data_IF_548317857533
#
_entry.id   IF_548317857533
#
_cell.length_a   1.000
_cell.length_b   1.000
_cell.length_c   1.000
_cell.angle_alpha   90.00
_cell.angle_beta   90.00
_cell.angle_gamma   90.00
#
_symmetry.space_group_name_H-M   'P 1'
#
loop_
_entity.id
_entity.type
_entity.pdbx_description
1 polymer ?
#
# COMPACT_ATOMS: atom_id res chain seq x y z
N UNK A 1 66.38 19.52 35.20
CA UNK A 1 65.59 19.62 34.09
C UNK A 1 64.42 19.07 33.32
N UNK A 2 63.30 19.83 33.96
CA UNK A 2 61.95 19.52 33.28
C UNK A 2 61.80 19.71 31.91
N UNK A 3 61.55 19.04 31.45
CA UNK A 3 60.58 19.08 29.68
C UNK A 3 59.05 18.60 30.18
N UNK A 4 58.55 20.09 30.33
CA UNK A 4 56.71 19.83 30.16
C UNK A 4 56.72 19.33 28.81
N UNK A 5 55.62 18.11 28.40
CA UNK A 5 55.18 17.61 27.51
C UNK A 5 54.10 18.81 27.22
N UNK A 6 54.13 19.44 26.17
CA UNK A 6 53.09 19.85 25.59
C UNK A 6 52.06 19.14 24.72
N UNK A 7 51.46 18.86 25.86
CA UNK A 7 50.10 17.94 24.68
C UNK A 7 48.97 18.45 24.71
N UNK A 8 48.31 19.04 23.82
CA UNK A 8 47.07 19.75 23.50
C UNK A 8 47.13 20.83 22.24
N UNK A 9 46.54 20.34 21.23
CA UNK A 9 45.80 21.41 20.37
C UNK A 9 45.67 20.89 18.87
N UNK A 10 46.46 19.54 18.76
CA UNK A 10 46.22 18.41 17.41
C UNK A 10 44.60 17.66 17.26
N UNK A 11 43.64 17.32 18.63
CA UNK A 11 42.81 16.87 18.34
C UNK A 11 41.59 17.07 18.08
N UNK A 12 41.03 18.86 18.02
CA UNK A 12 39.53 18.59 17.47
C UNK A 12 39.87 18.68 16.06
N UNK A 13 40.39 18.98 15.37
CA UNK A 13 40.90 18.81 13.83
C UNK A 13 40.73 17.81 13.50
N UNK A 14 41.86 16.60 13.96
CA UNK A 14 41.56 15.30 13.36
C UNK A 14 40.02 14.59 13.92
N UNK A 15 39.49 15.02 14.97
CA UNK A 15 38.14 14.58 14.94
C UNK A 15 37.16 15.08 13.92
N UNK A 16 37.23 16.29 13.47
CA UNK A 16 36.18 16.71 12.31
C UNK A 16 36.63 15.93 11.17
N UNK A 17 37.58 15.97 10.54
CA UNK A 17 38.51 15.37 9.53
C UNK A 17 37.38 14.05 9.17
N UNK A 18 37.75 13.51 10.61
CA UNK A 18 37.42 12.04 11.15
C UNK A 18 35.82 11.67 10.14
N UNK A 19 35.38 13.17 11.38
CA UNK A 19 33.75 12.68 10.95
C UNK A 19 33.15 13.14 9.23
N UNK A 20 33.85 14.09 8.42
CA UNK A 20 33.88 14.06 7.69
C UNK A 20 34.09 12.82 6.55
N UNK A 21 34.97 12.24 6.91
CA UNK A 21 35.46 10.82 6.03
C UNK A 21 34.24 9.79 6.15
N UNK A 22 34.13 9.74 7.35
CA UNK A 22 32.89 8.67 7.81
C UNK A 22 31.49 9.33 7.24
N UNK A 23 31.33 10.62 7.16
CA UNK A 23 30.33 10.93 6.10
C UNK A 23 30.24 10.73 4.70
N UNK A 24 31.10 10.93 4.21
CA UNK A 24 31.76 10.61 2.79
C UNK A 24 31.77 9.03 2.30
N UNK A 25 32.54 7.85 3.38
CA UNK A 25 32.02 7.01 3.14
C UNK A 25 30.59 6.52 3.55
N UNK A 26 29.37 7.03 4.17
CA UNK A 26 28.19 6.82 3.86
C UNK A 26 27.30 7.03 2.73
N UNK A 27 27.95 8.39 2.50
CA UNK A 27 27.38 8.79 0.54
C UNK A 27 27.75 8.05 0.18
N UNK A 28 28.76 7.60 -0.22
CA UNK A 28 29.38 6.44 -1.50
C UNK A 28 28.39 5.38 -0.95
N UNK A 29 28.75 4.62 -0.01
CA UNK A 29 27.72 3.42 0.66
C UNK A 29 26.33 3.49 0.11
N UNK A 30 25.54 4.73 0.43
CA UNK A 30 24.41 5.08 0.00
C UNK A 30 24.12 4.63 -1.29
N UNK A 31 25.24 5.72 -2.21
CA UNK A 31 24.89 5.51 -3.65
C UNK A 31 25.07 4.26 -4.39
N UNK A 32 25.91 3.48 -3.77
CA UNK A 32 26.44 2.05 -4.08
C UNK A 32 24.94 1.11 -4.31
N UNK A 33 24.41 1.27 -2.73
CA UNK A 33 23.13 0.52 -2.65
C UNK A 33 22.35 1.04 -3.87
N UNK A 34 21.79 2.17 -4.05
CA UNK A 34 20.80 2.36 -4.84
C UNK A 34 20.94 2.13 -6.55
N UNK A 35 22.16 2.42 -6.86
CA UNK A 35 22.83 1.66 -7.86
C UNK A 35 22.79 0.35 -8.12
N UNK A 36 22.89 -0.48 -6.76
CA UNK A 36 22.65 -1.82 -6.59
C UNK A 36 20.96 -2.72 -6.88
N UNK A 37 20.11 -1.88 -6.14
CA UNK A 37 18.98 -2.21 -6.42
C UNK A 37 18.22 -1.72 -7.71
N UNK A 38 18.33 -0.18 -8.26
CA UNK A 38 17.88 -0.42 -9.49
C UNK A 38 18.39 -1.09 -10.49
N UNK A 39 19.66 -2.08 -10.70
CA UNK A 39 20.36 -2.81 -11.51
C UNK A 39 19.34 -4.15 -11.10
N UNK A 40 19.27 -4.18 -10.48
CA UNK A 40 18.85 -5.72 -9.42
C UNK A 40 17.11 -5.64 -9.89
N UNK A 41 16.66 -4.75 -9.85
CA UNK A 41 15.25 -4.32 -9.95
C UNK A 41 14.98 -4.15 -11.56
N UNK A 42 16.36 -4.19 -12.34
CA UNK A 42 15.58 -4.24 -14.14
C UNK A 42 16.42 -5.39 -14.23
N UNK A 43 17.27 -6.16 -13.81
CA UNK A 43 17.16 -7.78 -13.71
C UNK A 43 16.15 -8.33 -13.39
N UNK A 44 15.13 -8.09 -12.38
CA UNK A 44 14.37 -8.87 -12.28
C UNK A 44 13.32 -8.93 -12.91
N UNK A 45 12.81 -7.29 -13.45
CA UNK A 45 11.98 -7.02 -14.85
C UNK A 45 11.89 -7.87 -16.39
N UNK A 46 13.72 -7.26 -16.40
CA UNK A 46 13.96 -8.56 -17.64
C UNK A 46 13.68 -9.79 -17.37
N UNK A 47 13.68 -10.66 -16.77
CA UNK A 47 13.98 -12.34 -16.28
C UNK A 47 12.02 -12.44 -16.79
N UNK A 48 11.51 -11.28 -16.11
CA UNK A 48 9.83 -11.59 -15.94
C UNK A 48 9.20 -11.34 -17.19
N UNK A 49 10.03 -10.57 -17.57
CA UNK A 49 9.63 -9.88 -19.09
C UNK A 49 10.04 -11.58 -20.21
N UNK A 50 11.20 -11.65 -19.78
CA UNK A 50 11.32 -12.56 -21.02
C UNK A 50 10.80 -14.34 -20.86
N UNK A 51 10.73 -14.35 -19.37
CA UNK A 51 9.14 -15.45 -18.81
C UNK A 51 8.40 -14.80 -19.54
N UNK A 52 7.41 -14.41 -19.48
CA UNK A 52 6.14 -13.86 -19.67
C UNK A 52 6.36 -14.22 -21.54
N UNK A 53 7.02 -13.90 -22.47
CA UNK A 53 7.22 -13.57 -23.87
C UNK A 53 7.52 -15.03 -24.09
N UNK A 54 8.07 -15.78 -23.34
CA UNK A 54 8.13 -17.44 -23.76
C UNK A 54 6.93 -18.05 -23.66
N UNK A 55 6.09 -17.70 -22.57
CA UNK A 55 5.01 -18.03 -22.55
C UNK A 55 3.80 -17.84 -23.66
N UNK A 56 4.21 -16.39 -23.50
CA UNK A 56 3.27 -15.98 -25.15
C UNK A 56 3.78 -17.04 -25.99
N UNK A 57 4.59 -17.12 -26.68
CA UNK A 57 5.46 -17.74 -27.68
C UNK A 57 5.27 -19.63 -27.77
N UNK A 58 4.99 -19.74 -26.52
CA UNK A 58 5.19 -21.29 -26.41
C UNK A 58 2.49 -21.49 -26.15
N UNK A 59 2.36 -20.55 -26.12
CA UNK A 59 1.09 -20.46 -26.47
C UNK A 59 0.11 -19.82 -27.44
N UNK A 60 0.91 -19.53 -28.62
CA UNK A 60 0.52 -19.63 -29.94
C UNK A 60 1.00 -20.41 -31.05
N UNK A 61 -0.05 -21.28 -31.62
CA UNK A 61 0.36 -22.63 -31.97
C UNK A 61 1.17 -22.92 -33.26
N UNK A 62 1.88 -23.20 -33.17
CA UNK A 62 3.35 -22.99 -34.57
C UNK A 62 2.29 -23.76 -35.37
N UNK A 63 2.05 -22.48 -36.38
CA UNK A 63 2.78 -22.67 -38.01
C UNK A 63 3.77 -23.70 -38.77
N UNK A 64 4.10 -24.56 -38.23
CA UNK A 64 4.63 -25.95 -39.12
C UNK A 64 4.73 -25.11 -40.69
N UNK A 65 5.85 -24.33 -40.93
CA UNK A 65 6.44 -23.82 -42.19
C UNK A 65 6.78 -25.14 -42.73
N UNK A 66 6.96 -26.26 -43.45
CA UNK A 66 7.04 -27.51 -44.07
C UNK A 66 7.75 -26.71 -44.72
N UNK A 67 9.30 -26.97 -45.27
CA UNK A 67 10.16 -26.98 -46.44
C UNK A 67 10.37 -28.33 -46.56
N UNK A 68 9.88 -28.92 -47.24
CA UNK A 68 11.09 -30.21 -48.63
C UNK A 68 10.02 -31.29 -49.10
N UNK A 69 10.78 -31.28 -50.75
CA UNK A 69 10.76 -32.20 -51.69
C UNK A 69 8.83 -32.56 -52.03
N UNK A 70 8.72 -31.79 -53.57
CA UNK A 70 8.30 -32.68 -54.38
C UNK A 70 7.25 -34.24 -54.59
N UNK A 71 6.13 -33.45 -55.82
CA UNK A 71 4.94 -35.06 -55.83
C UNK A 71 4.08 -34.25 -56.38
N UNK A 72 3.90 -34.65 -57.80
CA UNK A 72 2.97 -33.38 -59.25
C UNK A 72 1.51 -34.00 -58.80
N UNK A 73 0.69 -33.06 -59.75
CA UNK A 73 -1.04 -33.32 -59.17
C UNK A 73 -1.43 -34.82 -59.82
N UNK A 74 -2.66 -34.59 -59.14
CA UNK A 74 -4.17 -34.78 -59.71
C UNK A 74 -5.09 -35.05 -58.92
N UNK A 75 -6.16 -35.24 -59.56
CA UNK A 75 -7.46 -35.30 -58.79
C UNK A 75 -8.03 -34.32 -58.11
N UNK A 76 -9.11 -33.55 -58.78
CA UNK A 76 -10.27 -32.82 -58.23
C UNK A 76 -11.39 -33.55 -57.94
N UNK A 77 -11.68 -33.52 -56.39
CA UNK A 77 -13.34 -33.72 -56.59
C UNK A 77 -13.55 -33.18 -55.25
N UNK A 78 -14.90 -32.64 -55.47
CA UNK A 78 -15.43 -31.30 -54.91
C UNK A 78 -16.55 -31.64 -53.66
N UNK A 79 -16.07 -30.91 -52.46
CA UNK A 79 -16.77 -31.11 -51.33
C UNK A 79 -17.18 -29.74 -50.73
N UNK A 80 -18.29 -28.51 -51.27
CA UNK A 80 -17.99 -27.88 -50.47
C UNK A 80 -18.54 -28.03 -49.24
N UNK A 81 -17.47 -27.55 -48.07
CA UNK A 81 -17.94 -27.21 -46.63
C UNK A 81 -17.72 -26.12 -46.66
N UNK A 82 -18.74 -24.90 -46.97
CA UNK A 82 -18.77 -23.58 -46.39
C UNK A 82 -18.21 -23.36 -44.70
N UNK A 83 -17.09 -23.41 -44.58
CA UNK A 83 -16.75 -23.09 -43.20
C UNK A 83 -17.35 -21.72 -42.89
N UNK A 84 -18.02 -20.89 -42.83
CA UNK A 84 -17.97 -19.54 -42.10
C UNK A 84 -17.48 -19.29 -41.56
N UNK A 85 -16.46 -19.13 -41.65
CA UNK A 85 -15.71 -18.30 -41.07
C UNK A 85 -16.49 -17.11 -39.91
N UNK A 86 -17.27 -17.28 -38.76
CA UNK A 86 -17.68 -15.99 -38.32
C UNK A 86 -16.53 -15.83 -37.37
N UNK A 87 -15.80 -14.83 -37.39
CA UNK A 87 -14.44 -14.18 -36.50
C UNK A 87 -14.45 -14.61 -35.18
N UNK A 88 -13.93 -16.05 -34.54
CA UNK A 88 -13.98 -16.74 -33.54
C UNK A 88 -13.63 -14.74 -32.56
N UNK A 89 -14.32 -14.78 -31.60
CA UNK A 89 -13.93 -14.06 -30.59
C UNK A 89 -12.64 -13.98 -29.78
N UNK A 90 -12.17 -13.55 -29.68
CA UNK A 90 -10.90 -13.75 -28.83
C UNK A 90 -10.94 -14.09 -27.11
N UNK A 91 -12.17 -13.84 -27.05
CA UNK A 91 -12.97 -14.70 -25.55
C UNK A 91 -13.57 -15.24 -25.56
N UNK A 92 -14.04 -16.37 -24.35
CA UNK A 92 -15.26 -17.19 -24.53
C UNK A 92 -16.02 -16.88 -23.46
N UNK A 93 -17.19 -17.00 -23.23
CA UNK A 93 -18.19 -16.80 -21.86
C UNK A 93 -17.79 -17.79 -21.46
N UNK A 94 -17.53 -16.68 -20.13
CA UNK A 94 -16.64 -17.66 -18.57
C UNK A 94 -15.10 -17.02 -18.56
N UNK A 95 -14.71 -16.83 -19.45
CA UNK A 95 -13.44 -15.90 -19.40
C UNK A 95 -13.71 -14.28 -18.34
N UNK A 96 -12.45 -14.28 -17.80
CA UNK A 96 -12.22 -13.28 -17.05
C UNK A 96 -11.18 -12.13 -17.58
N UNK A 97 -11.81 -10.97 -17.96
CA UNK A 97 -10.58 -9.70 -18.34
C UNK A 97 -10.54 -8.84 -17.58
N UNK A 98 -9.84 -8.38 -17.63
CA UNK A 98 -9.59 -6.64 -17.42
C UNK A 98 -10.03 -5.28 -18.54
N UNK A 99 -10.60 -4.62 -17.85
CA UNK A 99 -11.22 -3.41 -18.80
C UNK A 99 -10.32 -2.17 -18.23
N UNK A 100 -10.06 -1.96 -19.91
CA UNK A 100 -9.00 -0.85 -19.82
C UNK A 100 -10.04 1.04 -20.06
N UNK A 101 -9.95 1.40 -19.16
CA UNK A 101 -10.58 2.91 -19.57
C UNK A 101 -9.93 3.94 -19.94
N UNK A 102 -9.34 3.92 -20.88
CA UNK A 102 -8.78 5.37 -21.07
C UNK A 102 -9.44 6.65 -20.43
N UNK A 103 -10.57 6.81 -20.22
CA UNK A 103 -11.04 8.42 -19.49
C UNK A 103 -11.15 8.08 -17.87
N UNK A 104 -10.76 9.16 -17.28
CA UNK A 104 -10.71 9.57 -16.21
C UNK A 104 -11.20 10.45 -15.74
N UNK A 105 -12.03 10.32 -14.50
CA UNK A 105 -13.26 11.63 -14.34
C UNK A 105 -12.28 13.27 -14.42
N UNK A 106 -12.82 13.28 -14.95
CA UNK A 106 -12.58 15.60 -15.37
C UNK A 106 -12.18 15.71 -14.28
N UNK A 107 -10.78 16.21 -13.93
CA UNK A 107 -10.31 16.71 -13.11
C UNK A 107 -9.09 15.86 -12.21
N UNK A 108 -9.61 14.64 -12.74
CA UNK A 108 -7.97 13.56 -11.74
C UNK A 108 -6.84 13.20 -13.37
N UNK A 109 -5.47 13.45 -12.36
CA UNK A 109 -4.31 14.27 -13.31
C UNK A 109 -4.40 12.16 -13.89
N UNK A 110 -4.07 12.15 -15.11
CA UNK A 110 -3.83 10.64 -15.73
C UNK A 110 -2.97 9.67 -14.66
N UNK A 111 -1.89 10.29 -14.24
CA UNK A 111 -0.88 9.18 -12.84
C UNK A 111 -1.96 8.51 -11.98
N UNK A 112 -2.90 8.89 -11.45
CA UNK A 112 -3.51 9.17 -10.21
C UNK A 112 -4.87 8.16 -9.98
N UNK A 113 -5.39 7.94 -11.83
CA UNK A 113 -6.52 7.14 -12.64
C UNK A 113 -5.85 5.65 -12.62
N UNK A 114 -6.54 4.83 -11.68
CA UNK A 114 -6.96 3.51 -12.20
C UNK A 114 -7.37 3.28 -13.61
N UNK A 115 -6.35 2.65 -14.61
CA UNK A 115 -6.99 2.66 -16.30
C UNK A 115 -7.33 1.60 -16.08
N UNK A 116 -6.92 0.04 -15.59
CA UNK A 116 -7.29 -1.39 -15.75
C UNK A 116 -8.37 -1.06 -14.44
N UNK A 117 -9.36 -1.96 -15.41
CA UNK A 117 -10.55 -2.41 -13.71
C UNK A 117 -10.52 -3.70 -13.68
N UNK A 118 -11.04 -4.06 -12.48
CA UNK A 118 -10.61 -5.49 -11.95
C UNK A 118 -11.52 -6.74 -12.95
N UNK A 119 -11.00 -8.38 -12.75
CA UNK A 119 -11.50 -9.36 -13.44
C UNK A 119 -13.30 -9.11 -13.88
N UNK A 120 -13.60 -8.88 -14.62
CA UNK A 120 -15.09 -8.97 -15.11
C UNK A 120 -14.98 -10.28 -15.96
N UNK A 121 -16.34 -11.15 -15.78
CA UNK A 121 -16.32 -12.16 -16.37
C UNK A 121 -17.38 -12.14 -17.58
N UNK A 122 -16.75 -12.12 -18.43
CA UNK A 122 -17.48 -12.59 -19.97
C UNK A 122 -18.91 -13.13 -19.93
N UNK A 123 -20.33 -13.05 -19.75
CA UNK A 123 -21.42 -13.50 -19.81
C UNK A 123 -22.00 -13.65 -21.42
N UNK A 124 -22.44 -14.86 -21.45
CA UNK A 124 -22.90 -15.54 -22.92
C UNK A 124 -23.94 -14.16 -23.13
N UNK A 125 -24.61 -13.82 -24.44
CA UNK A 125 -25.77 -13.35 -24.86
C UNK A 125 -27.08 -13.66 -24.16
N UNK A 126 -27.17 -14.95 -23.84
CA UNK A 126 -28.31 -15.65 -23.09
C UNK A 126 -28.36 -15.20 -22.08
N UNK A 127 -27.49 -15.29 -20.99
CA UNK A 127 -27.86 -14.61 -20.50
C UNK A 127 -28.09 -13.07 -19.33
N UNK A 128 -28.20 -11.97 -20.55
CA UNK A 128 -28.21 -10.30 -21.00
C UNK A 128 -29.58 -10.84 -20.70
N UNK A 129 -30.48 -10.41 -20.18
CA UNK A 129 -32.25 -9.76 -20.21
C UNK A 129 -31.94 -8.14 -20.76
N UNK A 130 -32.30 -8.14 -22.09
CA UNK A 130 -32.80 -6.85 -22.47
C UNK A 130 -33.63 -6.12 -21.79
N UNK A 131 -33.09 -5.04 -21.24
CA UNK A 131 -33.79 -3.91 -20.53
C UNK A 131 -34.71 -3.48 -21.69
N UNK A 132 -35.55 -3.62 -22.11
CA UNK A 132 -36.66 -3.69 -23.04
C UNK A 132 -37.92 -1.99 -22.70
N UNK A 133 -37.74 -2.31 -21.18
CA UNK A 133 -38.34 -1.34 -20.78
C UNK A 133 -37.47 -0.04 -19.94
N UNK A 134 -36.99 0.63 -20.00
CA UNK A 134 -36.54 2.36 -19.41
C UNK A 134 -38.92 3.03 -19.58
N UNK A 135 -39.19 2.61 -18.77
CA UNK A 135 -40.35 3.10 -18.26
C UNK A 135 -40.18 4.99 -18.86
N UNK A 136 -40.87 5.40 -19.23
CA UNK A 136 -40.70 6.71 -19.91
C UNK A 136 -39.93 7.41 -19.37
N UNK A 137 -38.92 7.54 -19.43
CA UNK A 137 -37.70 9.04 -18.66
C UNK A 137 -38.60 9.93 -18.65
N UNK A 138 -38.85 10.08 -17.55
CA UNK A 138 -39.47 11.60 -17.36
C UNK A 138 -39.10 12.73 -17.71
N UNK A 139 -39.81 13.25 -19.23
CA UNK A 139 -38.75 13.98 -19.94
C UNK A 139 -39.33 15.63 -19.37
N UNK A 140 -39.50 15.63 -18.12
CA UNK A 140 -39.54 17.30 -17.68
C UNK A 140 -39.12 17.93 -17.83
N UNK A 141 -39.30 18.94 -18.90
CA UNK A 141 -38.93 19.94 -19.54
C UNK A 141 -39.21 21.13 -18.37
N UNK A 142 -37.81 21.47 -17.57
CA UNK A 142 -37.58 22.23 -16.51
C UNK A 142 -38.15 24.01 -17.21
N UNK A 143 -39.75 23.99 -16.80
CA UNK A 143 -40.08 25.36 -17.25
C UNK A 143 -39.62 26.04 -16.23
N UNK A 144 -38.55 26.86 -16.45
CA UNK A 144 -38.11 28.09 -15.93
C UNK A 144 -39.37 28.93 -15.59
N UNK A 145 -39.92 28.65 -14.66
CA UNK A 145 -41.23 29.43 -13.95
C UNK A 145 -41.23 28.91 -12.15
N UNK A 146 -40.55 28.82 -12.08
CA UNK A 146 -40.38 28.37 -10.45
C UNK A 146 -39.94 30.03 -9.96
N UNK A 147 -41.33 30.67 -9.61
CA UNK A 147 -41.40 31.98 -9.32
C UNK A 147 -40.34 32.19 -8.11
N UNK A 148 -39.67 33.37 -7.97
CA UNK A 148 -38.95 32.93 -7.24
C UNK A 148 -38.82 33.12 -5.58
N UNK A 149 -39.96 33.05 -5.25
CA UNK A 149 -40.58 32.85 -3.58
C UNK A 149 -40.79 30.89 -3.31
N UNK A 150 -40.53 30.29 -4.47
CA UNK A 150 -40.85 28.90 -4.27
C UNK A 150 -39.16 28.57 -3.40
N UNK A 151 -37.79 29.45 -4.07
CA UNK A 151 -36.51 29.87 -3.30
C UNK A 151 -36.64 29.03 -2.19
N UNK A 152 -36.24 27.43 -1.93
CA UNK A 152 -36.01 27.02 -0.43
C UNK A 152 -35.44 28.46 0.36
N UNK A 153 -35.77 29.47 0.89
CA UNK A 153 -34.83 30.23 1.62
C UNK A 153 -34.06 29.92 2.90
N UNK A 154 -33.24 29.21 2.26
CA UNK A 154 -32.12 28.70 3.52
C UNK A 154 -31.73 29.65 4.61
N UNK A 155 -32.48 29.64 5.36
CA UNK A 155 -32.21 30.18 6.54
C UNK A 155 -31.07 29.73 7.10
N UNK A 156 -29.74 30.28 6.68
CA UNK A 156 -28.39 30.13 6.88
C UNK A 156 -28.56 30.47 8.56
N UNK A 157 -29.01 31.49 9.44
CA UNK A 157 -28.74 31.84 10.58
C UNK A 157 -29.81 30.74 11.98
N UNK A 158 -30.40 29.59 11.08
CA UNK A 158 -30.33 28.36 12.16
C UNK A 158 -29.34 27.44 12.65
N UNK A 159 -28.47 27.42 11.56
CA UNK A 159 -27.89 26.18 11.83
C UNK A 159 -26.52 26.71 12.86
N UNK A 160 -26.04 26.39 13.72
CA UNK A 160 -25.36 26.13 14.79
C UNK A 160 -23.54 25.91 14.13
N UNK A 161 -23.07 27.09 14.02
CA UNK A 161 -21.97 27.28 13.10
C UNK A 161 -20.68 25.64 13.24
N UNK A 162 -21.39 25.58 14.22
CA UNK A 162 -19.84 24.72 15.31
C UNK A 162 -20.11 23.38 14.77
N UNK A 163 -21.19 22.67 14.00
CA UNK A 163 -22.03 21.33 13.05
C UNK A 163 -20.68 21.08 12.15
N UNK A 164 -19.30 21.43 11.80
CA UNK A 164 -18.48 20.90 10.83
C UNK A 164 -17.20 20.68 11.05
N UNK A 165 -16.83 20.88 13.11
CA UNK A 165 -15.17 20.43 13.18
C UNK A 165 -15.19 18.80 12.98
N UNK A 166 -14.30 18.61 12.48
CA UNK A 166 -14.01 16.85 12.20
C UNK A 166 -13.48 16.42 13.57
N UNK A 167 -14.18 15.57 14.09
CA UNK A 167 -13.86 14.78 15.37
C UNK A 167 -12.71 14.17 15.58
N UNK A 168 -12.00 14.63 14.70
CA UNK A 168 -10.55 14.08 14.34
C UNK A 168 -9.52 13.78 16.05
N UNK A 169 -9.98 14.89 17.01
CA UNK A 169 -9.20 14.44 18.27
C UNK A 169 -9.90 13.94 18.92
N UNK A 170 -11.60 12.88 18.82
CA UNK A 170 -12.37 12.74 19.91
C UNK A 170 -11.63 11.29 19.70
N UNK A 171 -10.99 11.09 20.33
CA UNK A 171 -10.18 9.25 20.87
C UNK A 171 -8.84 9.52 20.75
N UNK A 172 -8.07 10.42 20.56
CA UNK A 172 -6.05 10.47 20.50
C UNK A 172 -6.21 11.08 21.99
N UNK A 173 -5.60 10.82 23.09
CA UNK A 173 -5.23 10.85 24.21
C UNK A 173 -3.90 10.83 24.58
N UNK A 174 -3.41 11.98 24.92
CA UNK A 174 -1.45 12.59 25.23
C UNK A 174 -1.61 11.83 26.88
N UNK A 175 -0.28 10.77 26.30
CA UNK A 175 -0.07 9.79 27.52
C UNK A 175 1.34 10.84 28.14
N UNK A 176 0.85 10.65 29.52
CA UNK A 176 1.33 11.66 30.25
C UNK A 176 2.46 10.57 30.82
N UNK A 177 2.12 9.65 31.37
CA UNK A 177 3.28 8.52 31.68
C UNK A 177 2.62 7.35 32.05
N UNK A 178 3.89 5.89 31.62
CA UNK A 178 3.77 4.79 31.89
C UNK A 178 4.26 4.57 33.32
N UNK A 179 3.40 3.47 33.98
CA UNK A 179 2.75 3.45 35.39
C UNK A 179 3.84 1.85 35.68
N UNK A 180 2.98 1.21 34.67
CA UNK A 180 3.57 -0.46 34.50
C UNK A 180 3.62 -0.96 33.51
N UNK A 181 3.54 -2.42 33.74
CA UNK A 181 3.47 -3.27 32.47
C UNK A 181 3.54 -4.94 33.04
N UNK A 182 1.84 -5.12 32.15
CA UNK A 182 1.81 -6.51 32.41
C UNK A 182 2.00 -7.53 31.21
N UNK A 183 2.05 -8.63 31.38
CA UNK A 183 1.69 -9.57 30.50
C UNK A 183 0.52 -10.76 30.87
N UNK A 184 -0.64 -10.47 30.36
CA UNK A 184 -1.67 -11.38 30.62
C UNK A 184 -1.00 -12.80 30.58
N UNK A 185 -1.97 -13.73 31.35
CA UNK A 185 -1.54 -15.17 31.09
C UNK A 185 -2.34 -15.71 29.78
N UNK A 186 -2.12 -16.26 28.95
CA UNK A 186 -2.77 -17.18 27.84
C UNK A 186 -3.87 -17.26 27.87
N UNK A 187 -5.09 -17.02 27.76
CA UNK A 187 -5.87 -17.65 27.86
C UNK A 187 -6.33 -18.43 26.75
N UNK A 188 -7.24 -19.32 26.18
CA UNK A 188 -7.25 -20.73 24.85
C UNK A 188 -7.62 -19.89 23.51
N UNK A 189 -8.06 -18.21 23.33
CA UNK A 189 -7.85 -17.37 21.98
C UNK A 189 -7.31 -16.26 22.34
N UNK A 190 -6.49 -15.96 23.28
CA UNK A 190 -6.15 -14.50 23.20
C UNK A 190 -4.56 -14.48 22.88
N UNK A 191 -3.55 -14.11 22.45
CA UNK A 191 -1.91 -13.88 22.37
C UNK A 191 -1.63 -12.81 24.09
N UNK A 192 -0.64 -13.77 24.02
CA UNK A 192 0.28 -12.98 25.56
C UNK A 192 0.42 -11.30 25.17
N UNK A 193 -0.19 -10.84 24.64
CA UNK A 193 0.45 -9.33 24.46
C UNK A 193 0.73 -9.02 25.50
N UNK A 194 1.87 -8.13 25.80
CA UNK A 194 2.57 -7.11 26.62
C UNK A 194 1.75 -5.74 26.64
N UNK A 195 0.73 -5.44 27.65
CA UNK A 195 0.48 -4.19 28.12
C UNK A 195 0.84 -3.45 29.38
N UNK A 196 0.84 -1.90 28.95
CA UNK A 196 0.98 -0.93 29.61
C UNK A 196 -0.14 -0.11 30.47
N UNK A 197 0.11 0.40 31.64
CA UNK A 197 -0.37 1.00 32.79
C UNK A 197 -0.09 2.80 32.22
N UNK A 198 -1.01 3.18 31.73
CA UNK A 198 -0.93 4.78 31.14
C UNK A 198 -1.65 5.46 31.37
N UNK A 199 -1.06 6.53 32.39
CA UNK A 199 -1.31 7.66 32.70
C UNK A 199 -1.68 9.10 31.50
N UNK A 200 -2.81 9.28 31.50
CA UNK A 200 -3.29 10.21 30.84
C UNK A 200 -3.16 11.59 30.90
N UNK A 201 -2.82 12.34 29.74
CA UNK A 201 -2.95 13.82 30.47
C UNK A 201 -4.30 14.06 30.57
N UNK A 202 -4.47 15.27 31.53
CA UNK A 202 -5.69 15.18 32.35
C UNK A 202 -6.64 14.52 32.68
N UNK A 203 -6.53 13.53 32.55
CA UNK A 203 -7.22 12.02 33.31
C UNK A 203 -7.11 12.05 33.97
N UNK A 204 -7.59 11.24 35.11
CA UNK A 204 -7.28 10.33 36.74
C UNK A 204 -7.02 9.35 37.00
N UNK A 205 -7.94 8.44 35.80
CA UNK A 205 -7.91 7.13 35.38
C UNK A 205 -7.09 6.94 34.58
N UNK A 206 -6.12 5.80 35.01
CA UNK A 206 -4.79 4.93 34.53
C UNK A 206 -5.80 4.03 33.42
N UNK A 207 -5.02 3.36 32.06
CA UNK A 207 -5.97 2.06 31.46
C UNK A 207 -4.68 1.43 31.24
N UNK A 208 -5.39 0.17 31.11
CA UNK A 208 -4.33 -0.95 30.51
C UNK A 208 -4.38 -1.00 28.59
N UNK A 209 -3.51 -0.65 28.17
CA UNK A 209 -2.89 -0.31 26.79
C UNK A 209 -1.99 -0.96 26.09
N UNK A 210 -2.09 -2.20 24.93
CA UNK A 210 -1.31 -2.37 24.28
C UNK A 210 0.19 -1.50 23.81
N UNK A 211 0.83 -1.90 22.87
CA UNK A 211 1.89 -1.18 22.71
C UNK A 211 1.15 -0.78 21.38
N UNK A 212 0.75 -1.75 20.59
CA UNK A 212 -0.26 -1.23 19.42
C UNK A 212 -0.70 0.35 19.14
N UNK A 213 -1.62 0.64 20.18
CA UNK A 213 -2.46 1.25 20.94
C UNK A 213 -1.65 2.62 20.97
N UNK A 214 -0.47 2.92 21.57
CA UNK A 214 0.74 3.96 21.87
C UNK A 214 1.77 4.11 21.02
N UNK A 215 1.02 5.33 20.64
CA UNK A 215 2.50 6.24 19.88
C UNK A 215 3.45 6.91 20.87
N UNK A 216 3.96 6.73 22.15
CA UNK A 216 4.76 7.03 23.04
C UNK A 216 5.93 6.72 22.90
N UNK A 217 6.78 6.70 21.73
CA UNK A 217 8.15 5.59 21.61
C UNK A 217 9.15 6.38 22.76
N UNK A 218 9.32 7.44 23.00
CA UNK A 218 10.05 8.47 24.30
C UNK A 218 9.80 7.36 25.48
N UNK A 219 8.79 7.95 26.13
CA UNK A 219 8.20 7.13 27.34
C UNK A 219 8.36 5.85 27.30
N UNK A 220 8.48 5.03 26.38
CA UNK A 220 8.21 3.53 26.93
C UNK A 220 9.56 3.24 26.50
N UNK A 221 10.53 3.73 25.62
CA UNK A 221 11.77 3.31 25.88
C UNK A 221 12.55 3.83 27.12
N UNK A 222 12.30 5.10 28.03
CA UNK A 222 13.03 5.58 29.71
C UNK A 222 12.06 4.56 29.89
N UNK A 223 10.63 4.26 30.08
CA UNK A 223 10.22 3.28 31.29
C UNK A 223 11.23 1.85 31.46
N UNK A 224 11.45 1.51 29.75
CA UNK A 224 12.21 -0.04 30.02
C UNK A 224 13.65 0.03 30.45
N UNK A 225 14.33 1.19 30.31
CA UNK A 225 15.64 1.64 30.26
C UNK A 225 15.83 1.40 31.77
N UNK A 226 14.50 2.17 32.54
CA UNK A 226 14.95 2.53 34.12
C UNK A 226 14.82 1.24 34.98
N UNK A 227 13.44 0.58 34.43
CA UNK A 227 13.13 -1.08 34.68
C UNK A 227 14.23 -2.12 34.37
N UNK A 228 15.28 -2.16 33.47
CA UNK A 228 16.48 -2.80 33.39
C UNK A 228 17.37 -2.48 34.04
N UNK A 229 17.71 -1.19 34.54
CA UNK A 229 18.70 -1.23 35.36
C UNK A 229 18.19 -1.64 36.44
N UNK A 230 16.79 -1.23 36.86
CA UNK A 230 16.41 -2.09 38.38
C UNK A 230 16.78 -3.29 38.81
N UNK A 231 16.42 -3.96 37.45
CA UNK A 231 16.18 -5.52 37.14
C UNK A 231 18.02 -5.88 37.80
N UNK A 232 18.77 -5.14 36.86
CA UNK A 232 20.44 -5.63 36.68
C UNK A 232 20.76 -4.78 38.62
N UNK A 233 20.15 -3.82 38.72
CA UNK A 233 20.70 -3.67 40.49
C UNK A 233 20.02 -4.91 41.53
N UNK A 234 19.02 -5.37 41.11
CA UNK A 234 18.51 -6.64 42.47
C UNK A 234 19.33 -7.55 41.85
N UNK A 235 19.94 -8.24 40.76
CA UNK A 235 20.79 -9.18 40.33
C UNK A 235 21.78 -9.04 40.75
N UNK A 236 22.58 -7.89 40.97
CA UNK A 236 23.90 -7.24 41.69
C UNK A 236 23.99 -7.94 43.49
N UNK A 237 22.81 -7.22 43.75
CA UNK A 237 22.23 -7.59 44.99
C UNK A 237 22.28 -8.67 45.78
N UNK A 238 21.78 -9.72 45.06
CA UNK A 238 21.02 -11.16 45.14
C UNK A 238 22.86 -11.69 44.98
N UNK A 239 23.63 -11.27 44.24
CA UNK A 239 24.76 -11.73 44.16
C UNK A 239 25.84 -12.16 45.02
N UNK A 240 25.61 -10.25 46.29
CA UNK A 240 26.39 -10.12 46.75
C UNK A 240 25.61 -11.38 48.63
N UNK A 241 24.61 -11.35 48.49
CA UNK A 241 24.42 -12.26 49.53
C UNK A 241 24.45 -13.78 49.93
N UNK A 242 24.99 -14.40 48.46
CA UNK A 242 25.68 -15.56 49.21
C UNK A 242 26.57 -15.83 48.84
#
# INVERSE_FOLDING_TARGET
MTSSLKGGLGTQSEALAWRREVNRQQEIALKMAKEYQAVEKARRASEHNDSLSRQEKASLPRLRVNESSEGNPDDAEDTSTSVSESPKSLFEPGDRVWLYMEIVKLGLTKKLAHRWHGPFRILPMSRLKAVKEFGDRPKVRLTRELTDEARLKFDEELLPEDSWEPDSLAGQYEVEFILDDRRPMETSTRRSVREFLVKWVGYDEPTWEPMTNLSCGGLHYDYLREKRSFQRFKMVQVADEN
#
